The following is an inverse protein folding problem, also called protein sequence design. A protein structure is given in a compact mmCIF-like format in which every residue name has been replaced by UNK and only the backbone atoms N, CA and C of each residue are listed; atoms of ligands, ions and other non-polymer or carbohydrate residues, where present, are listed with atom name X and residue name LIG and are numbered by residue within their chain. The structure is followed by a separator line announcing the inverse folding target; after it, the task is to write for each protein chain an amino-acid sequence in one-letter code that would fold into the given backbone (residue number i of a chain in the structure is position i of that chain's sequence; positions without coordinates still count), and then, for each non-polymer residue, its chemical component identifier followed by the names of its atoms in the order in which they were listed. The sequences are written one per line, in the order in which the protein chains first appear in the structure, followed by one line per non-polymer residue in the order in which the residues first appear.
data_IF_334499879392
#
_entry.id   IF_334499879392
#
_cell.length_a   1.000
_cell.length_b   1.000
_cell.length_c   1.000
_cell.angle_alpha   90.00
_cell.angle_beta   90.00
_cell.angle_gamma   90.00
#
_symmetry.space_group_name_H-M   'P 1'
#
loop_
_entity.id
_entity.type
_entity.pdbx_description
1 polymer ?
#
# COMPACT_ATOMS: atom_id res chain seq x y z
N UNK A 1 -18.80 7.73 -30.43
CA UNK A 1 -19.24 8.01 -29.12
C UNK A 1 -17.90 9.61 -29.02
N UNK A 2 -16.84 9.60 -28.89
CA UNK A 2 -15.94 10.65 -28.28
C UNK A 2 -15.48 11.31 -30.28
N UNK A 3 -15.38 10.90 -31.18
CA UNK A 3 -15.77 11.53 -32.41
C UNK A 3 -16.72 12.63 -32.91
N UNK A 4 -17.76 11.74 -32.45
CA UNK A 4 -19.13 12.66 -32.31
C UNK A 4 -18.79 13.81 -31.51
N UNK A 5 -18.49 14.03 -30.71
CA UNK A 5 -18.70 15.12 -29.77
C UNK A 5 -17.11 16.10 -30.26
N UNK A 6 -16.55 15.80 -31.22
CA UNK A 6 -15.66 16.85 -31.87
C UNK A 6 -16.10 16.61 -33.47
N UNK A 7 -17.03 16.32 -33.86
CA UNK A 7 -17.77 16.50 -34.98
C UNK A 7 -16.82 15.66 -36.12
N UNK A 8 -16.02 14.76 -35.97
CA UNK A 8 -15.14 14.25 -37.07
C UNK A 8 -15.48 12.89 -37.38
N UNK A 9 -15.06 12.00 -38.37
CA UNK A 9 -15.19 10.93 -38.66
C UNK A 9 -13.53 10.28 -38.75
N UNK A 10 -12.79 9.60 -38.18
CA UNK A 10 -12.24 8.58 -38.36
C UNK A 10 -12.31 7.38 -39.11
N UNK A 11 -12.26 7.25 -40.70
CA UNK A 11 -12.33 6.04 -41.56
C UNK A 11 -10.92 5.88 -42.00
N UNK A 12 -10.47 4.93 -41.43
CA UNK A 12 -9.31 4.60 -42.34
C UNK A 12 -9.05 2.86 -42.11
N UNK A 13 -8.48 2.33 -43.15
CA UNK A 13 -8.24 0.71 -42.87
C UNK A 13 -7.73 0.13 -41.80
N UNK A 14 -7.99 -0.48 -40.65
CA UNK A 14 -7.74 -1.11 -39.79
C UNK A 14 -8.04 -0.20 -38.43
N UNK A 15 -9.01 0.57 -38.01
CA UNK A 15 -9.13 1.40 -37.58
C UNK A 15 -10.08 0.44 -36.06
N UNK A 16 -10.62 -0.68 -36.72
CA UNK A 16 -11.46 -1.84 -36.18
C UNK A 16 -10.28 -2.39 -35.13
N UNK A 17 -9.12 -2.49 -35.62
CA UNK A 17 -7.83 -3.06 -34.43
C UNK A 17 -7.51 -2.30 -32.93
N UNK A 18 -7.38 -1.11 -33.40
CA UNK A 18 -7.19 -0.45 -32.31
C UNK A 18 -7.64 -0.51 -30.84
N UNK A 19 -9.12 -0.89 -30.68
CA UNK A 19 -9.91 -0.97 -29.81
C UNK A 19 -9.20 -2.07 -28.70
N UNK A 20 -9.15 -3.69 -29.94
CA UNK A 20 -8.67 -5.35 -29.07
C UNK A 20 -7.63 -4.50 -29.26
N UNK A 21 -6.36 -3.94 -29.86
CA UNK A 21 -4.95 -3.69 -29.32
C UNK A 21 -4.68 -3.10 -28.43
N UNK A 22 -5.16 -1.51 -28.09
CA UNK A 22 -4.63 -1.39 -27.07
C UNK A 22 -5.97 -1.74 -25.78
N UNK A 23 -6.99 -2.51 -25.77
CA UNK A 23 -7.46 -2.81 -24.45
C UNK A 23 -7.08 -4.41 -24.26
N UNK A 24 -6.22 -5.01 -24.79
CA UNK A 24 -5.42 -6.30 -24.65
C UNK A 24 -4.32 -5.58 -23.53
N UNK A 25 -3.62 -4.77 -24.37
CA UNK A 25 -2.54 -3.99 -23.44
C UNK A 25 -2.93 -3.24 -21.98
N UNK A 26 -3.80 -2.50 -22.16
CA UNK A 26 -4.17 -1.93 -20.95
C UNK A 26 -5.17 -3.54 -20.08
N UNK A 27 -5.22 -4.18 -20.26
CA UNK A 27 -6.18 -5.41 -19.70
C UNK A 27 -4.87 -6.29 -18.84
N UNK A 28 -3.95 -6.76 -20.06
CA UNK A 28 -2.51 -7.06 -19.24
C UNK A 28 -1.99 -6.53 -18.85
N UNK A 29 -1.19 -5.41 -18.87
CA UNK A 29 -0.49 -4.61 -18.63
C UNK A 29 -0.91 -3.22 -17.22
N UNK A 30 -1.65 -2.97 -17.34
CA UNK A 30 -2.46 -1.97 -16.72
C UNK A 30 -3.08 -2.34 -15.35
N UNK A 31 -4.06 -3.53 -16.32
CA UNK A 31 -4.95 -4.35 -15.18
C UNK A 31 -3.97 -5.70 -14.48
N UNK A 32 -3.03 -5.42 -14.63
CA UNK A 32 -1.41 -6.62 -14.23
C UNK A 32 -2.17 -6.79 -12.15
N UNK A 33 -1.99 -5.37 -11.65
CA UNK A 33 -2.32 -5.49 -10.19
C UNK A 33 -3.10 -6.56 -9.78
N UNK A 34 -4.45 -5.83 -10.13
CA UNK A 34 -5.56 -6.21 -10.07
C UNK A 34 -5.64 -7.76 -10.36
N UNK A 35 -5.65 -8.07 -11.53
CA UNK A 35 -5.46 -9.86 -11.77
C UNK A 35 -4.51 -10.61 -11.18
N UNK A 36 -3.18 -10.32 -10.63
CA UNK A 36 -2.71 -10.64 -9.19
C UNK A 36 -3.30 -10.51 -8.02
N UNK A 37 -3.79 -9.34 -7.85
CA UNK A 37 -4.12 -9.21 -6.70
C UNK A 37 -5.69 -10.74 -6.01
N UNK A 38 -6.35 -10.10 -7.18
CA UNK A 38 -8.01 -11.04 -6.94
C UNK A 38 -7.84 -12.73 -7.42
N UNK A 39 -6.25 -13.24 -8.19
CA UNK A 39 -5.94 -14.41 -7.98
C UNK A 39 -5.82 -15.00 -6.37
N UNK A 40 -5.06 -14.04 -5.91
CA UNK A 40 -4.89 -14.30 -4.16
C UNK A 40 -5.76 -14.25 -3.56
N UNK A 41 -6.34 -13.01 -3.88
CA UNK A 41 -7.92 -13.38 -2.63
C UNK A 41 -8.43 -14.46 -3.00
N UNK A 42 -8.93 -14.49 -4.06
CA UNK A 42 -9.72 -15.85 -4.37
C UNK A 42 -9.19 -17.17 -3.86
N UNK A 43 -7.71 -17.26 -3.71
CA UNK A 43 -6.86 -18.75 -3.56
C UNK A 43 -6.83 -18.53 -1.67
N UNK A 44 -6.68 -17.31 -1.37
CA UNK A 44 -7.32 -17.32 0.35
C UNK A 44 -8.53 -17.20 0.41
N UNK A 45 -9.26 -16.91 -0.29
CA UNK A 45 -11.13 -17.33 0.16
C UNK A 45 -11.53 -16.12 0.91
N UNK A 46 -10.96 -14.95 0.74
CA UNK A 46 -11.01 -13.85 0.92
C UNK A 46 -11.24 -12.59 0.09
N UNK A 47 -12.96 -12.52 -0.47
CA UNK A 47 -13.06 -11.56 -1.42
C UNK A 47 -13.24 -10.12 -0.98
N UNK A 48 -12.33 -9.35 -1.81
CA UNK A 48 -12.09 -7.80 -1.82
C UNK A 48 -12.10 -7.00 -2.93
N UNK A 49 -11.68 -6.16 -2.92
CA UNK A 49 -11.70 -5.28 -4.24
C UNK A 49 -10.78 -5.87 -4.94
N UNK A 50 -9.93 -6.20 -4.77
CA UNK A 50 -8.99 -6.56 -6.06
C UNK A 50 -9.35 -7.95 -7.11
N UNK A 51 -10.39 -8.87 -6.35
CA UNK A 51 -11.14 -10.04 -6.93
C UNK A 51 -12.27 -9.30 -7.57
N UNK A 52 -13.37 -8.14 -6.78
CA UNK A 52 -14.26 -7.75 -7.59
C UNK A 52 -13.56 -6.59 -8.90
N UNK A 53 -12.55 -6.15 -8.86
CA UNK A 53 -12.02 -5.42 -10.09
C UNK A 53 -11.58 -6.51 -10.89
N UNK A 54 -10.42 -7.48 -10.95
CA UNK A 54 -10.11 -8.55 -11.96
C UNK A 54 -11.26 -9.17 -12.59
N UNK A 55 -12.61 -9.55 -11.80
CA UNK A 55 -13.80 -9.86 -12.31
C UNK A 55 -14.57 -9.44 -13.32
N UNK A 56 -14.40 -8.12 -13.06
CA UNK A 56 -15.61 -6.72 -14.09
C UNK A 56 -14.27 -6.51 -15.46
N UNK A 57 -13.20 -6.41 -15.59
CA UNK A 57 -11.91 -6.63 -16.18
C UNK A 57 -11.74 -7.87 -17.25
N UNK A 58 -12.08 -9.00 -16.29
CA UNK A 58 -12.55 -10.05 -17.23
C UNK A 58 -13.32 -10.31 -18.10
N UNK A 59 -14.35 -10.18 -17.48
CA UNK A 59 -15.74 -10.21 -18.33
C UNK A 59 -15.67 -9.25 -18.89
N UNK A 60 -15.28 -7.86 -19.33
CA UNK A 60 -15.34 -6.55 -20.17
C UNK A 60 -14.10 -7.57 -21.46
N UNK A 61 -13.29 -7.60 -20.80
CA UNK A 61 -12.04 -8.51 -21.44
C UNK A 61 -12.75 -9.39 -22.54
N UNK A 62 -13.35 -10.69 -22.02
CA UNK A 62 -13.97 -11.63 -22.87
C UNK A 62 -14.82 -11.57 -23.98
N UNK A 63 -16.00 -10.38 -23.20
CA UNK A 63 -17.09 -10.10 -23.94
C UNK A 63 -16.64 -8.95 -25.22
N UNK A 64 -15.64 -8.21 -24.95
CA UNK A 64 -15.01 -7.58 -25.84
C UNK A 64 -14.37 -8.32 -27.45
N UNK A 65 -14.00 -9.15 -26.59
CA UNK A 65 -12.94 -10.23 -28.00
C UNK A 65 -14.24 -11.04 -28.28
N UNK A 66 -15.40 -11.76 -27.93
CA UNK A 66 -16.51 -12.46 -28.36
C UNK A 66 -16.89 -11.90 -29.64
N UNK A 67 -17.55 -10.45 -29.46
CA UNK A 67 -17.70 -9.19 -30.30
C UNK A 67 -16.73 -9.12 -31.48
N UNK A 68 -15.28 -9.19 -31.02
CA UNK A 68 -14.71 -9.31 -32.42
C UNK A 68 -14.64 -10.56 -33.30
N UNK A 69 -15.29 -12.07 -32.61
CA UNK A 69 -15.50 -13.09 -33.40
C UNK A 69 -16.81 -13.35 -34.18
N UNK A 70 -17.45 -11.76 -33.98
CA UNK A 70 -19.02 -11.67 -34.84
C UNK A 70 -19.72 -12.35 -33.66
N UNK A 71 -19.65 -13.07 -32.99
CA UNK A 71 -20.20 -13.53 -31.76
C UNK A 71 -21.60 -12.69 -31.43
N UNK A 72 -21.77 -11.18 -30.68
CA UNK A 72 -22.32 -10.26 -30.25
C UNK A 72 -22.27 -8.62 -30.63
N UNK A 73 -22.82 -8.20 -30.75
CA UNK A 73 -23.00 -6.70 -31.09
C UNK A 73 -22.79 -5.68 -29.93
N UNK A 74 -21.28 -6.24 -29.10
CA UNK A 74 -21.50 -5.09 -27.98
C UNK A 74 -19.75 -4.90 -27.44
N UNK A 75 -19.45 -3.86 -28.05
CA UNK A 75 -18.09 -3.32 -27.57
C UNK A 75 -18.38 -2.77 -26.37
N UNK A 76 -17.59 -3.19 -24.98
CA UNK A 76 -16.70 -2.94 -24.19
C UNK A 76 -15.35 -2.29 -24.21
N UNK A 77 -14.51 -2.33 -25.32
CA UNK A 77 -13.38 -1.78 -25.10
C UNK A 77 -13.17 -0.64 -24.66
N UNK A 78 -13.88 0.17 -24.74
CA UNK A 78 -14.14 1.50 -23.97
C UNK A 78 -14.02 1.71 -21.96
N UNK A 79 -15.21 0.86 -21.66
CA UNK A 79 -15.27 0.73 -20.60
C UNK A 79 -14.55 -0.26 -19.44
N UNK A 80 -13.84 -1.12 -20.45
CA UNK A 80 -12.55 -1.82 -19.91
C UNK A 80 -11.50 -0.71 -19.78
N UNK A 81 -11.25 -0.17 -20.82
CA UNK A 81 -9.95 0.86 -20.49
C UNK A 81 -10.04 2.09 -19.32
N UNK A 82 -11.47 2.77 -19.39
CA UNK A 82 -11.89 3.37 -18.44
C UNK A 82 -11.70 3.16 -17.04
N UNK A 83 -12.73 1.99 -16.68
CA UNK A 83 -12.63 1.10 -15.37
C UNK A 83 -11.17 0.89 -14.95
N UNK A 84 -10.28 0.41 -15.75
CA UNK A 84 -8.77 -0.09 -15.66
C UNK A 84 -7.81 1.42 -15.21
N UNK A 85 -7.87 2.34 -15.83
CA UNK A 85 -7.62 3.68 -15.50
C UNK A 85 -8.23 4.60 -13.85
N UNK A 86 -9.68 4.14 -13.99
CA UNK A 86 -10.05 4.85 -12.56
C UNK A 86 -9.12 4.08 -11.78
N UNK A 87 -9.54 2.90 -11.75
CA UNK A 87 -9.26 1.91 -10.75
C UNK A 87 -7.52 2.26 -10.25
N UNK A 88 -7.30 1.92 -10.93
CA UNK A 88 -5.30 2.27 -10.79
C UNK A 88 -5.01 3.58 -10.24
N UNK A 89 -5.71 4.35 -10.85
CA UNK A 89 -5.81 6.10 -9.70
C UNK A 89 -6.38 5.91 -8.41
N UNK A 90 -7.47 5.12 -8.17
CA UNK A 90 -8.37 4.52 -6.54
C UNK A 90 -6.86 3.96 -5.96
N UNK A 91 -6.52 2.94 -6.52
CA UNK A 91 -5.46 2.37 -5.58
C UNK A 91 -4.22 2.92 -5.45
N UNK A 92 -3.69 3.95 -6.51
CA UNK A 92 -2.36 4.23 -6.25
C UNK A 92 -2.46 5.59 -5.39
N UNK A 93 -3.87 6.31 -5.04
CA UNK A 93 -3.54 7.16 -4.24
C UNK A 93 -4.09 6.73 -2.86
N UNK A 94 -5.01 5.20 -2.34
CA UNK A 94 -4.88 4.69 -1.50
C UNK A 94 -3.56 4.24 -1.20
N UNK A 95 -2.99 3.41 -2.14
CA UNK A 95 -1.63 3.26 -1.28
C UNK A 95 -0.74 4.29 -0.71
N UNK A 96 -0.32 5.42 -1.88
CA UNK A 96 -0.24 6.80 -1.52
C UNK A 96 -0.34 7.19 0.21
N UNK A 97 -1.61 7.14 0.85
CA UNK A 97 -2.19 7.69 1.59
C UNK A 97 -1.72 6.90 2.76
N UNK A 98 -1.73 4.97 2.35
CA UNK A 98 -0.95 4.20 3.50
C UNK A 98 0.41 4.49 3.94
N UNK A 99 1.57 4.81 2.86
CA UNK A 99 2.65 4.66 3.16
C UNK A 99 2.67 6.13 3.87
N UNK A 100 2.50 7.23 3.05
CA UNK A 100 1.95 8.51 4.35
C UNK A 100 2.00 8.12 5.97
N UNK A 101 1.01 7.30 5.88
CA UNK A 101 0.42 6.55 7.61
C UNK A 101 1.65 6.09 8.31
N UNK A 102 1.82 4.94 7.56
CA UNK A 102 3.36 4.18 7.70
C UNK A 102 4.42 5.10 8.43
N UNK A 103 4.87 5.89 7.33
CA UNK A 103 5.73 6.99 7.76
C UNK A 103 5.41 8.25 9.35
N UNK A 104 4.36 8.10 9.18
CA UNK A 104 4.18 9.22 10.38
C UNK A 104 4.56 7.77 11.96
N UNK A 105 4.05 6.69 11.92
CA UNK A 105 4.61 6.21 13.13
C UNK A 105 5.72 5.70 12.81
N UNK A 106 6.78 5.02 11.63
CA UNK A 106 7.67 5.58 11.78
C UNK A 106 8.77 6.16 12.15
N UNK A 107 8.07 7.40 12.42
CA UNK A 107 8.67 8.45 12.92
C UNK A 107 8.72 8.78 14.11
N UNK A 108 7.47 8.37 15.14
CA UNK A 108 7.14 8.24 16.36
C UNK A 108 8.22 6.99 17.02
N UNK A 109 8.61 5.98 16.40
CA UNK A 109 9.37 5.35 16.55
C UNK A 109 10.41 5.33 16.54
N UNK A 110 11.12 6.19 16.49
CA UNK A 110 12.95 7.16 15.70
C UNK A 110 12.91 8.01 16.90
N UNK A 111 11.72 8.38 18.02
CA UNK A 111 11.99 9.00 19.27
C UNK A 111 12.10 8.36 20.41
N UNK A 112 11.71 7.20 20.27
CA UNK A 112 12.64 6.13 21.54
C UNK A 112 14.24 6.07 21.39
N UNK A 113 14.49 6.34 22.65
CA UNK A 113 15.93 6.06 22.83
C UNK A 113 16.74 4.70 22.26
N UNK A 114 18.08 4.75 21.75
CA UNK A 114 17.74 3.49 20.99
C UNK A 114 19.33 2.78 21.80
N UNK A 115 19.45 3.28 22.85
CA UNK A 115 20.71 2.90 24.49
C UNK A 115 20.17 3.39 25.73
N UNK A 116 20.35 2.57 26.14
CA UNK A 116 20.05 2.98 27.92
C UNK A 116 21.83 2.87 28.32
N UNK A 117 21.99 3.28 29.65
CA UNK A 117 22.96 3.41 30.22
C UNK A 117 22.92 2.44 31.55
N UNK A 118 23.55 0.68 31.75
CA UNK A 118 22.80 -0.06 32.49
C UNK A 118 23.88 0.03 33.38
N UNK A 119 24.15 -0.26 35.11
CA UNK A 119 24.65 -0.31 36.00
C UNK A 119 24.96 -1.62 36.51
N UNK A 120 26.02 -1.85 36.29
CA UNK A 120 26.70 -2.99 36.55
C UNK A 120 26.92 -3.74 38.21
N UNK A 121 26.87 -4.78 38.47
CA UNK A 121 27.18 -4.81 40.02
C UNK A 121 27.65 -4.50 40.75
N UNK A 122 29.28 -4.63 39.89
CA UNK A 122 30.54 -3.20 40.06
C UNK A 122 30.16 -1.63 40.44
N UNK A 123 29.45 -1.34 39.92
CA UNK A 123 29.04 0.13 39.97
C UNK A 123 29.26 0.70 38.91
N UNK A 124 29.62 0.06 37.61
CA UNK A 124 30.02 0.51 36.16
C UNK A 124 28.84 0.65 35.57
N UNK A 125 29.01 1.43 34.69
CA UNK A 125 28.22 1.99 33.75
C UNK A 125 28.46 1.53 32.27
N UNK A 126 27.57 0.37 31.88
CA UNK A 126 27.76 0.56 30.13
C UNK A 126 26.86 0.95 29.02
N UNK A 127 27.04 1.62 28.10
CA UNK A 127 25.84 1.33 26.89
C UNK A 127 24.98 0.04 26.58
N UNK A 128 23.80 -0.67 26.29
CA UNK A 128 23.03 -1.23 26.05
C UNK A 128 22.24 -0.65 25.21
N UNK A 129 21.92 -2.00 24.40
CA UNK A 129 20.70 -1.37 23.45
C UNK A 129 19.45 -2.04 24.08
N UNK A 130 18.24 -0.73 24.18
CA UNK A 130 16.64 -1.07 25.04
C UNK A 130 16.64 -2.75 24.85
N UNK A 131 16.33 -3.38 23.78
CA UNK A 131 15.90 -4.54 23.04
C UNK A 131 16.58 -5.60 23.91
N UNK A 132 18.01 -5.25 24.34
CA UNK A 132 19.25 -6.25 25.58
C UNK A 132 18.73 -5.99 26.99
N UNK A 133 18.08 -5.10 27.02
CA UNK A 133 17.57 -4.51 28.97
C UNK A 133 16.68 -6.13 29.38
N UNK A 134 16.97 -6.33 30.72
CA UNK A 134 16.48 -7.81 31.48
C UNK A 134 15.32 -6.78 32.61
N UNK A 135 14.43 -7.29 32.46
CA UNK A 135 13.29 -7.26 34.17
C UNK A 135 14.41 -7.48 34.98
N UNK A 136 14.77 -5.86 36.18
CA UNK A 136 15.62 -6.20 37.30
C UNK A 136 17.10 -5.76 36.76
N UNK A 137 17.30 -4.99 35.55
CA UNK A 137 18.15 -4.10 35.57
C UNK A 137 18.39 -3.07 35.71
N UNK A 138 19.86 -2.57 36.45
CA UNK A 138 19.38 -1.01 37.02
C UNK A 138 19.90 -0.20 35.63
N UNK A 139 19.10 0.87 34.94
CA UNK A 139 19.77 1.64 34.66
C UNK A 139 19.73 3.07 34.89
N UNK A 140 21.04 3.65 34.82
CA UNK A 140 21.20 5.07 35.27
C UNK A 140 20.47 6.39 33.65
N UNK A 141 19.61 6.87 34.46
CA UNK A 141 19.13 7.96 33.79
C UNK A 141 19.48 9.30 33.82
N UNK A 142 20.46 9.83 33.13
CA UNK A 142 20.97 11.25 33.70
C UNK A 142 20.17 12.78 33.85
N UNK A 143 20.05 13.58 34.33
CA UNK A 143 19.40 15.03 33.81
C UNK A 143 19.67 14.84 32.33
N UNK A 144 18.01 15.42 31.63
CA UNK A 144 17.57 15.45 30.51
C UNK A 144 17.81 14.59 29.71
N UNK A 145 18.11 13.39 29.83
CA UNK A 145 17.77 12.06 29.01
C UNK A 145 16.67 11.50 29.34
N UNK A 146 16.45 10.75 28.56
CA UNK A 146 14.75 10.07 28.27
C UNK A 146 15.06 8.93 29.33
N UNK A 147 13.56 8.20 29.66
CA UNK A 147 13.88 7.24 30.39
C UNK A 147 13.68 6.24 29.39
N UNK A 148 14.61 4.81 29.55
CA UNK A 148 14.15 3.97 28.24
C UNK A 148 13.27 3.13 28.46
N UNK A 149 12.72 2.69 29.60
CA UNK A 149 12.23 1.36 30.07
C UNK A 149 11.41 1.83 31.31
N UNK A 150 9.92 1.00 31.49
CA UNK A 150 9.10 1.20 32.73
C UNK A 150 10.15 0.84 33.80
N UNK A 151 9.89 1.01 35.17
CA UNK A 151 10.78 1.03 36.01
C UNK A 151 10.26 1.61 37.72
N UNK A 152 11.05 1.39 38.39
CA UNK A 152 10.79 2.27 39.51
C UNK A 152 11.52 2.77 40.14
N UNK A 153 11.86 3.66 40.93
CA UNK A 153 13.37 4.84 41.08
C UNK A 153 13.96 3.85 42.73
N UNK A 154 15.07 3.42 42.35
CA UNK A 154 15.54 2.89 43.59
C UNK A 154 16.14 3.65 44.19
N UNK A 155 17.09 4.96 43.44
CA UNK A 155 17.99 6.26 44.19
C UNK A 155 17.85 7.18 43.42
N UNK A 156 17.82 8.93 44.09
CA UNK A 156 17.89 9.82 43.42
C UNK A 156 16.39 10.58 43.52
N UNK A 157 16.22 11.75 43.07
CA UNK A 157 14.90 12.09 43.11
C UNK A 157 14.76 12.68 41.56
N UNK A 158 13.97 12.80 40.65
CA UNK A 158 13.29 13.74 39.88
C UNK A 158 12.74 14.33 39.42
N UNK A 159 12.53 15.42 38.41
CA UNK A 159 10.77 15.69 37.98
C UNK A 159 11.23 15.14 36.16
N UNK A 160 9.87 14.99 35.99
CA UNK A 160 9.94 13.95 34.70
C UNK A 160 8.46 14.74 33.94
N UNK A 161 8.99 15.08 32.61
CA UNK A 161 7.90 15.31 31.79
C UNK A 161 7.61 14.17 30.72
N UNK A 162 5.90 13.88 31.00
CA UNK A 162 5.11 13.19 30.71
C UNK A 162 4.06 13.55 29.57
N UNK A 163 4.45 14.89 29.22
CA UNK A 163 3.73 15.32 28.29
C UNK A 163 3.36 14.59 26.76
N UNK A 164 4.37 13.54 26.96
CA UNK A 164 4.06 12.90 24.92
C UNK A 164 4.15 11.70 25.20
#
# INVERSE_FOLDING_TARGET
MVMDWFGYELDFYGIEWIGPVLGSVIFFWAGWPFLQGGRQELKDRQPGMMLLIAMAITVAYLASMATSLDAFDLDFWWELALLVTIMLLGHWQEMKALGQAQDAVAALAELLPDEAERVLDDGSVEPVAIDALQASDVVLVRSGARVPADGEIIDGSAELDESM
#
